data_IF_152707012855
#
_entry.id   IF_152707012855
#
_cell.length_a   1.000
_cell.length_b   1.000
_cell.length_c   1.000
_cell.angle_alpha   90.00
_cell.angle_beta   90.00
_cell.angle_gamma   90.00
#
_symmetry.space_group_name_H-M   'P 1'
#
loop_
_entity.id
_entity.type
_entity.pdbx_description
1 polymer ?
#
# COMPACT_ATOMS: atom_id res chain seq x y z
N UNK A 1 22.06 4.77 -14.56
CA UNK A 1 21.57 5.32 -14.07
C UNK A 1 20.33 4.49 -12.87
N UNK A 2 20.05 4.89 -11.67
CA UNK A 2 19.64 4.29 -10.82
C UNK A 2 18.48 3.77 -10.91
N UNK A 3 17.90 2.75 -11.32
CA UNK A 3 16.07 2.54 -11.21
C UNK A 3 15.39 2.56 -9.81
N UNK A 4 14.35 3.68 -10.08
CA UNK A 4 13.61 3.66 -8.39
C UNK A 4 12.46 2.69 -8.64
N UNK A 5 12.70 2.12 -7.38
CA UNK A 5 11.97 0.66 -6.34
C UNK A 5 10.44 1.75 -6.07
N UNK A 6 8.68 1.13 -6.36
CA UNK A 6 8.02 1.82 -5.65
C UNK A 6 7.75 0.44 -4.74
N UNK A 7 7.38 0.39 -3.46
CA UNK A 7 7.31 -0.34 -2.11
C UNK A 7 5.75 0.24 -1.87
N UNK A 8 4.91 -0.52 -2.16
CA UNK A 8 3.24 -1.40 -1.73
C UNK A 8 2.71 -1.90 -0.76
N UNK A 9 2.62 -1.20 0.59
CA UNK A 9 2.56 -1.40 1.50
C UNK A 9 0.47 -0.76 2.10
N UNK A 10 -0.36 -2.02 3.00
CA UNK A 10 -1.35 -1.55 3.72
C UNK A 10 -1.48 -2.30 4.63
N UNK A 11 -2.72 -1.87 5.47
CA UNK A 11 -2.97 -2.34 6.58
C UNK A 11 -3.87 -1.50 7.24
N UNK A 12 -4.48 -2.08 8.43
CA UNK A 12 -5.53 -1.18 8.85
C UNK A 12 -4.97 0.00 9.60
N UNK A 13 -5.50 1.17 9.48
CA UNK A 13 -5.71 2.55 10.43
C UNK A 13 -6.47 2.59 11.31
N UNK A 14 -5.83 3.47 12.02
CA UNK A 14 -6.51 3.89 13.70
C UNK A 14 -7.62 4.60 13.50
N UNK A 15 -8.13 5.25 12.00
CA UNK A 15 -8.59 6.66 11.79
C UNK A 15 -8.59 6.92 10.58
N UNK A 16 -9.42 6.30 9.37
CA UNK A 16 -9.51 6.39 7.81
C UNK A 16 -9.23 7.93 7.18
N UNK A 17 -8.83 9.07 8.77
CA UNK A 17 -8.79 10.36 8.26
C UNK A 17 -6.88 10.51 8.30
N UNK A 18 -6.51 9.80 8.84
CA UNK A 18 -5.16 9.89 9.43
C UNK A 18 -3.90 8.52 9.02
N UNK A 19 -2.95 8.82 9.08
CA UNK A 19 -1.96 8.27 8.12
C UNK A 19 -1.02 7.34 9.81
N UNK A 20 -1.87 7.10 10.75
CA UNK A 20 -1.57 5.68 11.87
C UNK A 20 -2.03 4.53 11.50
N UNK A 21 -1.36 3.25 11.55
CA UNK A 21 -2.09 1.71 11.27
C UNK A 21 -2.13 1.62 12.76
N UNK A 22 -3.56 0.81 12.76
CA UNK A 22 -3.90 0.00 14.10
C UNK A 22 -2.31 -0.95 14.72
N UNK A 23 -2.03 -1.57 13.77
CA UNK A 23 -1.01 -2.74 14.06
C UNK A 23 -0.07 -2.52 13.14
N UNK A 24 1.73 -2.39 13.33
CA UNK A 24 2.19 -2.00 12.51
C UNK A 24 2.97 -3.61 12.15
N UNK A 25 2.84 -4.94 13.41
CA UNK A 25 3.24 -6.25 12.76
C UNK A 25 2.91 -6.80 11.71
N UNK A 26 0.71 -6.34 11.58
CA UNK A 26 0.22 -6.69 10.70
C UNK A 26 -0.28 -6.06 9.51
N UNK A 27 1.35 -5.34 9.31
CA UNK A 27 1.09 -4.62 7.49
C UNK A 27 1.23 -5.89 6.21
N UNK A 28 0.57 -5.45 5.90
CA UNK A 28 0.25 -6.31 4.50
C UNK A 28 1.48 -5.31 3.19
N UNK A 29 2.09 -6.42 2.82
CA UNK A 29 2.84 -5.98 1.71
C UNK A 29 2.11 -6.40 0.20
N UNK A 30 2.17 -5.74 -0.32
CA UNK A 30 0.85 -5.97 -1.94
C UNK A 30 2.54 -6.03 -3.26
N UNK A 31 3.72 -5.57 -2.71
CA UNK A 31 4.73 -6.07 -3.56
C UNK A 31 5.70 -4.52 -3.68
N UNK A 32 7.16 -4.82 -5.08
CA UNK A 32 7.93 -3.73 -5.37
C UNK A 32 7.44 -3.87 -6.66
N UNK A 33 7.30 -2.25 -7.12
CA UNK A 33 7.06 -2.02 -8.58
C UNK A 33 8.18 -1.38 -8.93
N UNK A 34 8.31 -1.89 -10.70
CA UNK A 34 9.58 -0.78 -11.40
C UNK A 34 9.08 0.59 -11.65
N UNK A 35 7.96 1.12 -11.97
CA UNK A 35 7.23 2.42 -11.84
C UNK A 35 6.27 2.88 -11.11
N UNK A 36 5.95 4.19 -11.19
CA UNK A 36 5.00 4.51 -10.37
C UNK A 36 3.41 4.26 -10.72
N UNK A 37 3.11 4.26 -12.05
CA UNK A 37 2.01 3.24 -12.79
C UNK A 37 1.61 2.30 -12.13
N UNK A 38 2.42 1.10 -12.31
CA UNK A 38 2.09 -0.25 -11.77
C UNK A 38 1.97 -0.41 -10.05
N UNK A 39 2.67 0.39 -8.99
CA UNK A 39 2.27 0.31 -7.98
C UNK A 39 0.90 1.32 -7.80
N UNK A 40 0.23 2.27 -8.84
CA UNK A 40 -0.60 3.27 -8.09
C UNK A 40 -2.14 1.73 -8.37
N UNK A 41 -1.85 1.22 -9.34
CA UNK A 41 -2.90 0.29 -10.11
C UNK A 41 -3.06 -0.63 -8.56
N UNK A 42 -2.10 -1.03 -8.67
CA UNK A 42 -1.79 -2.31 -7.56
C UNK A 42 -2.39 -1.50 -5.95
N UNK A 43 -1.60 -0.36 -5.77
CA UNK A 43 -2.29 0.56 -4.53
C UNK A 43 -4.02 0.56 -4.56
N UNK A 44 -4.48 1.07 -5.48
CA UNK A 44 -6.00 0.88 -5.91
C UNK A 44 -6.51 0.08 -5.87
N UNK A 45 -6.23 -1.32 -6.73
CA UNK A 45 -6.93 -2.60 -6.51
C UNK A 45 -6.90 -3.16 -4.83
N UNK A 46 -6.01 -2.87 -4.09
CA UNK A 46 -5.73 -3.75 -2.81
C UNK A 46 -6.96 -2.73 -1.51
N UNK A 47 -7.14 -1.40 -1.89
CA UNK A 47 -7.74 -0.59 -1.32
C UNK A 47 -9.25 -0.80 -1.83
N UNK A 48 -9.74 -1.13 -2.76
CA UNK A 48 -11.20 -2.12 -3.25
C UNK A 48 -11.52 -3.43 -2.76
N UNK A 49 -10.19 -4.32 -2.31
CA UNK A 49 -10.66 -5.68 -2.05
C UNK A 49 -10.89 -4.81 -0.70
N UNK A 50 -10.74 -4.29 -0.13
CA UNK A 50 -11.37 -4.13 1.52
C UNK A 50 -12.84 -3.49 2.02
N UNK A 51 -13.41 -3.17 0.71
CA UNK A 51 -14.37 -2.67 0.86
C UNK A 51 -15.75 -4.04 1.33
N UNK A 52 -15.53 -4.71 2.63
CA UNK A 52 -16.57 -5.57 2.63
C UNK A 52 -17.51 -5.41 4.33
#
# INVERSE_FOLDING_TARGET
>A
MPQRLHLVFGGELVDPSRTEFRDVNDLHIVGIFPDYASAHDAWKAEAQRTVD
#
